data_IF_644821603564
#
_entry.id   IF_644821603564
#
_cell.length_a   1.000
_cell.length_b   1.000
_cell.length_c   1.000
_cell.angle_alpha   90.00
_cell.angle_beta   90.00
_cell.angle_gamma   90.00
#
_symmetry.space_group_name_H-M   'P 1'
#
loop_
_entity.id
_entity.type
_entity.pdbx_description
1 polymer ?
#
# COMPACT_ATOMS: atom_id res chain seq x y z
N UNK A 1 -29.27 10.07 -13.79
CA UNK A 1 -28.45 9.92 -13.21
C UNK A 1 -27.92 8.59 -12.85
N UNK A 2 -27.32 7.88 -13.26
CA UNK A 2 -26.91 6.35 -13.25
C UNK A 2 -25.72 6.38 -12.41
N UNK A 3 -25.50 5.91 -11.09
CA UNK A 3 -24.65 5.73 -10.07
C UNK A 3 -24.12 4.37 -10.58
N UNK A 4 -23.04 3.82 -10.91
CA UNK A 4 -22.48 2.73 -11.12
C UNK A 4 -21.31 2.43 -9.83
N UNK A 5 -21.47 1.63 -9.50
CA UNK A 5 -20.78 0.90 -8.19
C UNK A 5 -20.13 -0.57 -8.78
N UNK A 6 -18.67 0.13 -8.40
CA UNK A 6 -17.75 -0.75 -9.24
C UNK A 6 -16.85 -1.28 -8.13
N UNK A 7 -17.31 -2.84 -7.88
CA UNK A 7 -16.20 -3.86 -7.08
C UNK A 7 -14.57 -4.00 -7.86
N UNK A 8 -13.61 -2.87 -7.83
CA UNK A 8 -12.27 -3.59 -8.37
C UNK A 8 -11.62 -4.71 -7.28
N UNK A 9 -11.74 -5.70 -7.93
CA UNK A 9 -11.16 -7.24 -7.02
C UNK A 9 -9.52 -7.05 -8.43
N UNK A 10 -8.13 -6.87 -7.84
CA UNK A 10 -7.44 -7.17 -8.41
C UNK A 10 -6.12 -8.11 -8.37
N UNK A 11 -5.85 -9.11 -8.67
CA UNK A 11 -5.00 -9.96 -8.69
C UNK A 11 -3.87 -9.46 -9.66
N UNK A 12 -2.31 -9.82 -8.99
CA UNK A 12 -1.14 -9.16 -9.20
C UNK A 12 -0.09 -10.12 -9.08
N UNK A 13 0.29 -10.74 -10.55
CA UNK A 13 1.33 -11.58 -10.15
C UNK A 13 2.51 -11.60 -10.97
N UNK A 14 3.52 -11.38 -11.00
CA UNK A 14 4.93 -11.46 -11.64
C UNK A 14 5.54 -10.26 -12.02
N UNK A 15 6.38 -10.04 -12.03
CA UNK A 15 7.84 -9.09 -12.05
C UNK A 15 8.45 -8.00 -12.16
N UNK A 16 9.14 -8.01 -11.77
CA UNK A 16 10.14 -6.69 -11.13
C UNK A 16 10.31 -5.72 -12.87
N UNK A 17 9.73 -4.97 -12.81
CA UNK A 17 9.85 -3.62 -13.46
C UNK A 17 9.34 -2.09 -13.42
N UNK A 18 10.12 -1.01 -13.21
CA UNK A 18 10.00 -0.29 -12.90
C UNK A 18 9.28 0.68 -13.12
N UNK A 19 8.46 1.62 -12.27
CA UNK A 19 6.84 2.59 -12.67
C UNK A 19 5.58 1.80 -13.32
N UNK A 20 5.28 0.79 -12.54
CA UNK A 20 3.66 0.31 -12.80
C UNK A 20 2.83 1.16 -11.93
N UNK A 21 2.34 2.62 -12.65
CA UNK A 21 1.26 3.07 -12.18
C UNK A 21 -0.18 1.94 -12.55
N UNK A 22 -0.65 2.37 -12.26
CA UNK A 22 -2.22 1.34 -12.22
C UNK A 22 -3.29 2.16 -12.57
N UNK A 23 -3.77 2.20 -13.94
CA UNK A 23 -4.56 2.88 -14.13
C UNK A 23 -6.26 2.47 -14.00
N UNK A 24 -6.93 2.17 -13.13
CA UNK A 24 -7.61 1.88 -13.41
C UNK A 24 -9.25 2.70 -13.07
N UNK A 25 -9.79 3.57 -13.56
CA UNK A 25 -10.19 4.53 -12.93
C UNK A 25 -9.49 5.83 -12.53
N UNK A 26 -9.32 7.18 -12.62
CA UNK A 26 -8.65 8.71 -12.34
C UNK A 26 -8.00 7.76 -11.42
N UNK A 27 -7.94 7.19 -10.20
CA UNK A 27 -7.52 7.09 -8.93
C UNK A 27 -5.97 6.33 -9.54
N UNK A 28 -5.25 6.51 -7.91
CA UNK A 28 -4.02 5.99 -8.33
C UNK A 28 -3.47 5.49 -7.37
N UNK A 29 -2.42 4.67 -7.52
CA UNK A 29 -1.66 3.78 -5.63
C UNK A 29 -0.92 3.64 -6.52
N UNK A 30 0.31 4.05 -5.64
CA UNK A 30 1.76 4.03 -5.99
C UNK A 30 2.60 3.69 -4.38
N UNK A 31 3.77 2.76 -4.36
CA UNK A 31 4.75 2.81 -3.48
C UNK A 31 5.96 3.97 -3.46
N UNK A 32 6.35 4.78 -2.13
CA UNK A 32 7.06 5.60 -1.88
C UNK A 32 8.57 5.70 -1.03
N UNK A 33 9.22 5.84 -0.66
CA UNK A 33 9.90 6.34 0.43
C UNK A 33 9.44 6.77 1.02
N UNK A 34 9.06 6.86 2.15
CA UNK A 34 8.55 7.59 3.35
C UNK A 34 9.47 9.20 3.48
N UNK A 35 8.94 10.32 3.50
CA UNK A 35 9.53 11.56 3.80
C UNK A 35 10.51 11.92 2.68
N UNK A 36 10.47 10.96 1.73
CA UNK A 36 11.09 11.66 0.22
C UNK A 36 10.05 11.83 -1.10
N UNK A 37 9.76 13.09 -1.31
CA UNK A 37 8.96 13.32 -2.41
C UNK A 37 9.74 13.21 -4.24
N UNK A 38 10.38 12.45 -4.43
CA UNK A 38 11.47 12.27 -5.60
C UNK A 38 10.88 10.64 -6.06
N UNK A 39 10.97 10.03 -7.02
CA UNK A 39 10.73 9.34 -7.63
C UNK A 39 12.04 8.13 -7.80
N UNK A 40 12.82 8.92 -6.71
CA UNK A 40 14.22 7.80 -6.66
C UNK A 40 14.05 6.52 -6.01
N UNK A 41 14.64 5.56 -6.97
CA UNK A 41 14.64 4.18 -6.20
C UNK A 41 15.19 4.11 -4.40
N UNK A 42 14.30 3.55 -4.05
CA UNK A 42 15.38 3.88 -2.28
C UNK A 42 16.33 2.77 -2.26
N UNK A 43 17.36 3.55 -1.88
CA UNK A 43 18.34 2.93 -1.57
C UNK A 43 18.47 2.31 -0.17
N UNK A 44 18.84 1.59 0.31
CA UNK A 44 19.06 0.75 1.71
C UNK A 44 20.57 -0.36 1.29
N UNK A 45 21.16 0.06 2.46
CA UNK A 45 22.11 -1.29 2.91
C UNK A 45 21.62 -2.46 3.77
N UNK A 46 22.12 -3.42 3.64
CA UNK A 46 21.98 -4.53 4.61
C UNK A 46 21.58 -3.93 5.91
N UNK A 47 20.71 -4.13 6.78
CA UNK A 47 20.41 -4.34 7.91
C UNK A 47 19.97 -2.60 8.40
N UNK A 48 19.52 -1.91 7.17
CA UNK A 48 19.17 -0.54 7.14
C UNK A 48 17.12 -1.33 6.99
N UNK A 49 16.61 0.08 7.59
CA UNK A 49 14.94 -0.18 7.32
C UNK A 49 14.17 0.85 6.39
N UNK A 50 14.15 0.54 5.68
CA UNK A 50 13.23 1.34 4.53
C UNK A 50 11.92 1.28 5.05
N UNK A 51 11.69 2.77 5.59
CA UNK A 51 10.14 3.24 5.26
C UNK A 51 9.70 3.66 4.54
N UNK A 52 8.36 3.23 4.03
CA UNK A 52 7.57 3.33 3.03
C UNK A 52 6.16 3.29 2.77
N UNK A 53 5.89 4.11 2.00
CA UNK A 53 4.28 4.44 1.99
C UNK A 53 3.11 4.29 0.63
N UNK A 54 2.28 3.58 0.86
CA UNK A 54 1.27 3.25 0.03
C UNK A 54 0.77 4.80 -0.28
N UNK A 55 0.51 5.63 -1.20
CA UNK A 55 0.23 7.04 -1.47
C UNK A 55 -0.82 6.95 -2.33
N UNK A 56 -2.09 7.53 -2.33
CA UNK A 56 -3.02 7.68 -2.99
C UNK A 56 -3.56 8.59 -3.64
N UNK A 57 -3.74 8.88 -5.08
CA UNK A 57 -4.00 9.89 -5.50
C UNK A 57 -5.14 9.82 -6.20
N UNK A 58 -6.64 10.14 -5.79
CA UNK A 58 -7.98 10.38 -6.00
C UNK A 58 -7.77 10.65 -7.43
N UNK A 59 -7.35 11.78 -7.80
CA UNK A 59 -7.94 12.40 -9.05
C UNK A 59 -8.88 12.97 -9.26
N UNK A 60 -9.07 13.41 -8.36
CA UNK A 60 -10.89 13.81 -8.67
C UNK A 60 -12.04 13.33 -8.24
N UNK A 61 -11.73 12.04 -7.96
CA UNK A 61 -12.83 10.61 -7.19
C UNK A 61 -13.23 10.87 -6.13
N UNK A 62 -13.75 10.15 -5.51
CA UNK A 62 -14.30 9.84 -3.99
C UNK A 62 -14.40 8.99 -3.55
N UNK A 63 -13.60 8.28 -3.15
CA UNK A 63 -12.86 7.34 -2.65
C UNK A 63 -13.53 6.68 -1.21
N UNK A 64 -14.09 5.89 -0.46
CA UNK A 64 -14.68 5.27 0.85
C UNK A 64 -14.18 4.07 0.81
N UNK A 65 -12.81 3.03 0.25
CA UNK A 65 -12.08 2.67 1.05
C UNK A 65 -11.15 1.93 -0.10
N UNK A 66 -9.96 1.50 0.18
CA UNK A 66 -8.92 0.85 -0.59
C UNK A 66 -8.23 -0.53 -0.15
N UNK A 67 -8.29 -1.22 -1.26
CA UNK A 67 -7.70 -2.41 -0.40
C UNK A 67 -6.46 -2.76 -1.27
N UNK A 68 -5.19 -2.84 -1.06
CA UNK A 68 -3.64 -2.90 -1.32
C UNK A 68 -2.99 -4.21 -1.08
N UNK A 69 -2.69 -4.95 -1.67
CA UNK A 69 -1.65 -6.55 -1.83
C UNK A 69 -0.09 -5.45 -1.92
N UNK A 70 0.85 -5.82 -1.38
CA UNK A 70 2.06 -5.66 -1.08
C UNK A 70 3.02 -7.29 -1.23
N UNK A 71 3.70 -7.61 -1.99
CA UNK A 71 4.55 -8.88 -2.07
C UNK A 71 5.81 -7.89 -2.42
N UNK A 72 6.64 -9.06 -1.82
CA UNK A 72 8.18 -9.04 -1.67
C UNK A 72 9.00 -10.09 -1.35
N UNK A 73 10.24 -10.12 -2.05
CA UNK A 73 11.37 -11.52 -1.25
C UNK A 73 11.25 -11.55 0.16
N UNK A 74 10.78 -12.65 1.18
CA UNK A 74 11.25 -12.47 2.33
C UNK A 74 12.92 -13.54 2.29
N UNK A 75 14.15 -13.77 1.74
CA UNK A 75 14.98 -13.95 1.78
C UNK A 75 15.39 -12.71 1.72
N UNK A 76 15.43 -11.55 1.33
CA UNK A 76 16.05 -10.24 0.70
C UNK A 76 15.40 -9.03 1.82
N UNK A 77 14.16 -9.51 2.05
CA UNK A 77 13.69 -8.40 3.21
C UNK A 77 12.62 -8.78 4.28
N UNK A 78 12.79 -8.50 5.28
CA UNK A 78 12.10 -8.63 6.27
C UNK A 78 10.87 -7.88 7.04
N UNK A 79 9.55 -7.72 7.14
CA UNK A 79 8.56 -6.51 7.39
C UNK A 79 8.90 -6.25 8.92
N UNK A 80 8.77 -4.73 9.30
CA UNK A 80 8.88 -4.44 10.58
C UNK A 80 7.68 -4.44 11.17
N UNK A 81 7.25 -4.93 12.39
CA UNK A 81 6.09 -4.29 12.61
C UNK A 81 5.27 -2.75 12.95
N UNK A 82 4.79 -2.49 12.63
CA UNK A 82 4.23 -1.27 12.63
C UNK A 82 3.87 -0.98 14.59
N UNK A 83 4.28 -0.66 15.28
CA UNK A 83 3.89 0.10 16.69
C UNK A 83 4.29 -1.51 17.27
N UNK A 84 3.56 -1.54 18.67
CA UNK A 84 3.09 -3.30 19.46
C UNK A 84 2.09 -3.83 18.85
N UNK A 85 1.66 -3.59 18.03
CA UNK A 85 0.86 -4.66 17.44
C UNK A 85 1.37 -5.47 16.01
N UNK A 86 1.57 -6.71 16.35
CA UNK A 86 2.52 -7.60 15.47
C UNK A 86 1.43 -7.32 13.84
N UNK A 87 1.64 -6.17 13.60
CA UNK A 87 0.76 -5.75 12.07
C UNK A 87 1.72 -4.81 11.45
N UNK A 88 1.46 -5.50 10.14
CA UNK A 88 2.76 -4.82 9.16
C UNK A 88 2.20 -3.54 8.36
N UNK A 89 0.97 -2.84 8.59
CA UNK A 89 1.11 -1.47 8.75
C UNK A 89 0.39 -0.22 9.57
N UNK A 90 1.02 0.58 9.31
CA UNK A 90 0.53 1.96 9.95
C UNK A 90 -0.74 2.74 9.24
N UNK A 91 -1.73 3.24 10.13
CA UNK A 91 -2.48 4.14 9.34
C UNK A 91 -2.43 5.08 8.48
N UNK A 92 -3.09 5.47 7.59
CA UNK A 92 -1.96 6.82 7.03
C UNK A 92 -3.06 7.42 7.35
N UNK A 93 -2.79 8.93 6.46
CA UNK A 93 -4.23 10.06 6.88
C UNK A 93 -5.33 9.93 5.88
N UNK A 94 -5.57 10.07 5.13
CA UNK A 94 -6.03 9.74 3.80
C UNK A 94 -7.72 9.52 4.07
N UNK A 95 -7.77 8.43 5.22
CA UNK A 95 -8.80 8.75 5.60
C UNK A 95 -9.35 9.09 6.97
N UNK A 96 -8.72 9.84 7.75
CA UNK A 96 -8.79 10.60 8.57
C UNK A 96 -9.86 11.11 8.97
N UNK A 97 -10.59 10.63 10.31
CA UNK A 97 -12.07 11.73 10.51
C UNK A 97 -13.18 10.77 9.94
N UNK A 98 -12.80 10.08 8.66
CA UNK A 98 -14.32 9.43 8.53
C UNK A 98 -14.61 8.05 8.59
N UNK A 99 -14.38 7.97 10.01
CA UNK A 99 -14.81 6.63 11.10
C UNK A 99 -14.13 5.70 10.25
N UNK A 100 -13.57 5.63 9.80
CA UNK A 100 -12.52 4.35 9.03
C UNK A 100 -12.09 3.06 9.75
N UNK A 101 -12.50 2.17 8.85
CA UNK A 101 -12.05 0.70 9.96
C UNK A 101 -10.95 -0.13 8.72
N UNK A 102 -9.92 0.05 9.68
CA UNK A 102 -8.69 -0.97 8.46
C UNK A 102 -8.74 -2.50 9.49
N UNK A 103 -8.41 -3.02 8.37
CA UNK A 103 -7.74 -4.58 8.73
C UNK A 103 -6.32 -4.66 7.60
N UNK A 104 -5.76 -4.93 8.48
CA UNK A 104 -4.14 -5.54 8.26
C UNK A 104 -3.45 -6.54 8.67
N UNK A 105 -2.62 -7.39 7.63
CA UNK A 105 -2.15 -8.69 7.38
C UNK A 105 -1.77 -9.15 7.02
N UNK A 106 -0.30 -9.90 7.81
CA UNK A 106 1.16 -11.16 6.65
C UNK A 106 0.77 -11.87 6.28
N UNK A 107 0.56 -12.22 5.17
CA UNK A 107 0.30 -13.86 4.95
C UNK A 107 1.81 -14.54 3.98
N UNK A 108 2.04 -15.62 4.95
CA UNK A 108 3.41 -16.60 3.65
C UNK A 108 2.66 -17.10 2.57
N UNK A 109 2.98 -16.52 1.37
CA UNK A 109 2.60 -16.99 -0.03
C UNK A 109 3.66 -18.13 -0.46
N UNK A 110 4.58 -18.03 -0.19
CA UNK A 110 5.80 -19.38 -0.91
C UNK A 110 6.81 -19.48 0.47
N UNK A 111 7.85 -20.23 0.11
CA UNK A 111 9.21 -20.55 0.94
C UNK A 111 9.92 -19.19 0.58
N UNK A 112 10.03 -18.93 -0.46
CA UNK A 112 10.68 -17.07 -0.65
C UNK A 112 9.77 -16.11 -1.10
N UNK A 113 8.49 -15.81 -0.61
CA UNK A 113 7.67 -14.47 -1.11
C UNK A 113 6.90 -14.32 0.11
N UNK A 114 6.21 -13.32 0.84
CA UNK A 114 5.46 -12.91 1.75
C UNK A 114 4.78 -12.04 1.30
N UNK A 115 3.58 -11.95 1.47
CA UNK A 115 2.21 -10.70 1.28
C UNK A 115 2.28 -9.70 2.81
N UNK A 116 1.73 -9.14 2.19
CA UNK A 116 1.19 -7.72 3.02
C UNK A 116 -0.24 -7.24 2.51
N UNK A 117 -1.09 -7.59 3.37
CA UNK A 117 -2.56 -6.90 2.96
C UNK A 117 -2.96 -5.79 3.99
N UNK A 118 -3.50 -4.67 3.36
CA UNK A 118 -4.10 -3.79 3.76
C UNK A 118 -5.45 -3.50 3.32
N UNK A 119 -6.41 -3.45 4.55
CA UNK A 119 -8.07 -2.95 3.75
C UNK A 119 -8.07 -1.77 4.59
N UNK A 120 -8.99 -1.01 4.29
CA UNK A 120 -9.35 0.43 4.56
C UNK A 120 -10.78 1.07 4.19
N UNK A 121 -11.25 1.01 5.08
CA UNK A 121 -13.17 1.17 4.63
C UNK A 121 -13.46 2.96 5.29
N UNK A 122 -13.91 3.85 4.98
CA UNK A 122 -14.66 4.46 5.21
C UNK A 122 -15.73 4.07 6.14
N UNK A 123 -16.66 4.60 6.88
CA UNK A 123 -17.76 4.59 8.14
C UNK A 123 -19.14 3.67 7.16
N UNK A 124 -19.80 3.70 8.40
CA UNK A 124 -21.33 3.39 7.39
C UNK A 124 -22.04 5.03 6.53
N UNK A 125 -23.14 4.30 5.93
CA UNK A 125 -23.61 5.49 5.37
C UNK A 125 -24.63 6.03 5.73
N UNK A 126 -24.61 7.56 6.40
CA UNK A 126 -25.39 8.06 7.01
C UNK A 126 -26.91 8.90 5.45
N UNK A 127 -27.94 8.86 5.73
CA UNK A 127 -28.95 8.96 4.64
C UNK A 127 -28.49 8.87 3.46
N UNK A 128 -27.95 7.46 3.37
CA UNK A 128 -27.50 7.51 1.64
C UNK A 128 -26.25 7.85 1.49
N UNK A 129 -25.74 8.23 1.96
CA UNK A 129 -24.37 9.43 1.81
C UNK A 129 -23.27 8.60 2.65
N UNK A 130 -22.56 7.92 1.79
CA UNK A 130 -21.21 7.28 2.53
C UNK A 130 -20.16 7.91 2.59
N UNK A 131 -19.39 8.34 4.00
CA UNK A 131 -18.27 9.29 3.95
C UNK A 131 -17.16 8.88 2.73
N UNK A 132 -16.50 9.68 2.47
CA UNK A 132 -15.26 9.39 1.46
C UNK A 132 -14.43 10.46 1.46
N UNK A 133 -12.82 10.11 0.74
CA UNK A 133 -12.19 11.05 0.85
C UNK A 133 -11.60 11.11 -0.88
N UNK A 134 -11.31 12.61 -1.38
CA UNK A 134 -10.56 12.84 -1.82
C UNK A 134 -9.34 13.44 -2.24
N UNK A 135 -8.66 13.80 -3.44
CA UNK A 135 -7.07 14.12 -3.73
C UNK A 135 -5.98 13.39 -3.34
N UNK A 136 -5.21 13.92 -2.69
CA UNK A 136 -3.75 12.89 -2.58
C UNK A 136 -2.96 12.57 -1.14
N UNK A 137 -3.19 12.01 -0.58
CA UNK A 137 -2.23 11.52 0.83
C UNK A 137 -1.78 10.13 0.86
N UNK A 138 -1.34 9.63 2.18
CA UNK A 138 -0.76 8.23 2.54
C UNK A 138 -2.13 7.67 2.92
N UNK A 139 -2.41 6.52 2.49
CA UNK A 139 -2.98 5.14 2.56
C UNK A 139 -2.91 4.65 3.79
N UNK A 140 -1.60 4.08 4.17
CA UNK A 140 -0.39 3.42 4.45
C UNK A 140 0.63 3.75 4.91
N UNK A 141 1.30 3.17 6.19
CA UNK A 141 2.71 3.38 6.03
C UNK A 141 3.05 2.16 6.57
N UNK A 142 4.29 1.17 5.60
CA UNK A 142 5.30 -0.13 6.49
C UNK A 142 6.41 0.16 6.41
N UNK A 143 7.17 -0.75 6.69
CA UNK A 143 8.85 -0.84 7.26
C UNK A 143 9.09 -2.26 6.45
N UNK A 144 10.42 -2.39 5.75
CA UNK A 144 11.15 -3.39 5.22
C UNK A 144 12.29 -3.58 5.76
N UNK A 145 12.72 -3.99 7.19
CA UNK A 145 14.52 -4.42 6.77
C UNK A 145 15.32 -5.24 5.68
N UNK A 146 15.98 -4.91 5.47
CA UNK A 146 16.79 -5.34 4.46
C UNK A 146 18.20 -6.44 4.92
N UNK A 147 17.85 -7.77 4.73
CA UNK A 147 18.24 -8.77 5.15
C UNK A 147 19.72 -8.76 4.33
N UNK A 148 19.45 -8.83 3.34
CA UNK A 148 20.58 -8.98 2.11
C UNK A 148 20.39 -8.10 0.36
N UNK A 149 21.57 -7.77 0.12
CA UNK A 149 21.60 -7.17 -1.21
C UNK A 149 20.73 -7.96 -2.64
N UNK A 150 20.30 -7.38 -3.07
CA UNK A 150 19.78 -8.61 -4.43
C UNK A 150 21.30 -8.61 -5.21
N UNK A 151 21.44 -9.75 -5.61
CA UNK A 151 22.74 -10.09 -6.60
C UNK A 151 22.33 -9.20 -7.96
N UNK A 152 23.50 -8.13 -8.28
CA UNK A 152 23.13 -8.26 -9.92
C UNK A 152 22.78 -9.40 -10.55
N UNK A 153 22.08 -9.03 -11.64
CA UNK A 153 22.32 -10.25 -12.28
C UNK A 153 23.35 -9.98 -13.25
N UNK A 154 24.14 -11.28 -13.37
CA UNK A 154 25.51 -11.20 -13.65
C UNK A 154 25.08 -11.10 -15.77
N UNK A 155 25.34 -10.13 -16.03
CA UNK A 155 25.61 -9.64 -17.76
C UNK A 155 26.00 -10.77 -18.58
#
# INVERSE_FOLDING_TARGET
>A
MRVRWGIAVLFILCGVSTACGWQNGMASLSIRQAGIDSEEHPQAKVGEQLSLELFLDAQGERISGCVAFVSFDKTLFEWVPAGASNRPFEQGSFFHGLGAISENASLDLSDTEMGLKYVEMTGVAVDGVRPSASGTGVLARFSLLVLRQSAEPAE
#
